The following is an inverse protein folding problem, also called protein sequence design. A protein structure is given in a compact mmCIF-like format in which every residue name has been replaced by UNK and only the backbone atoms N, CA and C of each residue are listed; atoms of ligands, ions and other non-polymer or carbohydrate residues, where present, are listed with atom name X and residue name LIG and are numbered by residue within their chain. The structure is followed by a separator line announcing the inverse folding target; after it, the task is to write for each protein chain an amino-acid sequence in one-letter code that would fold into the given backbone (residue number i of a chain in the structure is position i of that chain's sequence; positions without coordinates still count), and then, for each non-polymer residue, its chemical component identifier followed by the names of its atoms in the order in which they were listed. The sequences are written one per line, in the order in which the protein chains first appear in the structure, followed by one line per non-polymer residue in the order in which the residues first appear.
data_IF_329024479791
#
_entry.id   IF_329024479791
#
_cell.length_a   1.000
_cell.length_b   1.000
_cell.length_c   1.000
_cell.angle_alpha   90.00
_cell.angle_beta   90.00
_cell.angle_gamma   90.00
#
_symmetry.space_group_name_H-M   'P 1'
#
loop_
_entity.id
_entity.type
_entity.pdbx_description
1 polymer ?
#
# COMPACT_ATOMS: atom_id res chain seq x y z
N UNK A 1 -9.42 -10.83 30.08
CA UNK A 1 -9.72 -9.47 30.75
C UNK A 1 -10.36 -9.53 31.82
N UNK A 2 -9.24 -10.04 33.25
CA UNK A 2 -10.19 -9.83 34.39
C UNK A 2 -10.39 -8.59 34.61
N UNK A 3 -11.40 -7.91 34.99
CA UNK A 3 -12.00 -6.87 35.89
C UNK A 3 -11.48 -6.50 36.63
N UNK A 4 -10.91 -4.92 36.49
CA UNK A 4 -10.09 -4.65 37.79
C UNK A 4 -10.82 -4.47 38.59
N UNK A 5 -10.98 -4.81 39.97
CA UNK A 5 -11.69 -4.62 40.89
C UNK A 5 -11.98 -2.98 41.34
N UNK A 6 -13.00 -2.79 41.32
CA UNK A 6 -13.67 -1.44 41.66
C UNK A 6 -12.87 -0.85 42.96
N UNK A 7 -11.83 -1.01 42.99
CA UNK A 7 -11.53 0.17 44.33
C UNK A 7 -10.51 1.26 43.86
N UNK A 8 -11.01 2.49 44.27
CA UNK A 8 -10.59 3.76 44.09
C UNK A 8 -8.45 3.61 43.92
N UNK A 9 -8.20 3.66 42.88
CA UNK A 9 -7.07 3.64 42.70
C UNK A 9 -6.41 5.23 42.97
N UNK A 10 -5.26 5.88 44.10
CA UNK A 10 -5.01 6.88 44.03
C UNK A 10 -4.44 7.28 43.42
N UNK A 11 -4.42 9.07 42.38
CA UNK A 11 -4.33 9.38 41.24
C UNK A 11 -2.49 8.97 41.30
N UNK A 12 -2.11 8.64 42.53
CA UNK A 12 -0.39 8.80 42.31
C UNK A 12 -0.36 7.63 42.37
N UNK A 13 -1.10 6.39 42.33
CA UNK A 13 -1.04 5.23 41.74
C UNK A 13 -1.02 4.49 40.22
N UNK A 14 -2.43 5.63 40.29
CA UNK A 14 -2.58 5.60 38.54
C UNK A 14 -1.72 6.24 37.78
N UNK A 15 -0.88 7.36 38.18
CA UNK A 15 0.25 8.22 37.67
C UNK A 15 1.28 6.72 37.29
N UNK A 16 1.69 6.07 38.63
CA UNK A 16 2.82 5.10 38.60
C UNK A 16 2.08 4.01 37.85
N UNK A 17 1.14 3.52 37.92
CA UNK A 17 0.87 2.51 36.65
C UNK A 17 0.73 3.06 35.43
N UNK A 18 0.51 4.58 35.22
CA UNK A 18 0.79 5.01 33.70
C UNK A 18 2.18 4.87 33.33
N UNK A 19 2.74 5.53 33.94
CA UNK A 19 4.32 5.64 33.83
C UNK A 19 5.26 3.99 33.49
N UNK A 20 4.51 3.07 34.48
CA UNK A 20 4.75 1.72 34.33
C UNK A 20 4.49 1.39 32.62
N UNK A 21 3.15 1.53 32.46
CA UNK A 21 2.76 1.01 31.42
C UNK A 21 2.60 1.68 29.76
N UNK A 22 3.56 2.91 29.97
CA UNK A 22 3.73 3.96 29.11
C UNK A 22 4.81 2.51 28.15
N UNK A 23 4.39 1.72 27.80
CA UNK A 23 5.14 0.83 26.07
C UNK A 23 5.65 2.00 25.19
N UNK A 24 6.50 2.98 25.31
CA UNK A 24 7.23 3.80 24.88
C UNK A 24 7.85 3.43 23.26
N UNK A 25 8.69 2.43 23.50
CA UNK A 25 10.09 1.36 22.63
C UNK A 25 8.75 0.84 22.10
N UNK A 26 9.47 1.43 20.64
CA UNK A 26 8.45 1.05 19.48
C UNK A 26 9.50 -0.70 18.79
N UNK A 27 10.16 -1.16 19.26
CA UNK A 27 10.32 -2.47 19.30
C UNK A 27 9.76 -3.43 19.57
N UNK A 28 9.67 -2.92 21.06
CA UNK A 28 9.09 -3.52 21.88
C UNK A 28 7.38 -3.64 21.24
N UNK A 29 6.98 -2.26 20.97
CA UNK A 29 5.81 -2.66 20.60
C UNK A 29 5.16 -3.46 19.38
N UNK A 30 6.64 -3.80 18.63
CA UNK A 30 6.26 -4.73 16.99
C UNK A 30 6.40 -6.04 17.44
N UNK A 31 7.39 -6.25 18.70
CA UNK A 31 7.61 -7.50 19.22
C UNK A 31 6.37 -8.08 20.30
N UNK A 32 5.61 -7.30 20.50
CA UNK A 32 4.77 -7.94 21.73
C UNK A 32 3.51 -7.06 21.22
N UNK A 33 2.84 -7.14 19.85
CA UNK A 33 1.85 -6.44 19.44
C UNK A 33 0.56 -6.72 20.75
N UNK A 34 0.47 -7.68 20.98
CA UNK A 34 -0.87 -8.23 22.45
C UNK A 34 -0.82 -7.19 23.36
N UNK A 35 0.78 -6.91 24.24
CA UNK A 35 0.75 -6.19 24.92
C UNK A 35 0.33 -4.61 24.55
N UNK A 36 1.03 -4.31 23.24
CA UNK A 36 0.62 -2.67 22.74
C UNK A 36 -0.76 -2.61 22.63
N UNK A 37 -1.92 -3.89 21.92
CA UNK A 37 -2.97 -3.75 21.50
C UNK A 37 -3.75 -3.52 23.18
N UNK A 38 -3.41 -4.30 24.34
CA UNK A 38 -3.86 -3.87 25.59
C UNK A 38 -3.54 -2.53 26.18
N UNK A 39 -2.75 -2.45 26.04
CA UNK A 39 -2.32 -0.88 26.52
C UNK A 39 -2.68 0.69 25.60
N UNK A 40 -2.40 0.37 24.43
CA UNK A 40 -2.46 1.48 23.59
C UNK A 40 -4.11 1.66 22.84
N UNK A 41 -4.99 2.27 23.18
CA UNK A 41 -6.25 2.49 22.43
C UNK A 41 -5.53 2.82 21.17
N UNK A 42 -4.90 3.83 20.62
CA UNK A 42 -4.69 4.19 19.39
C UNK A 42 -4.32 3.25 18.49
N UNK A 43 -3.79 2.12 18.97
CA UNK A 43 -3.45 1.02 18.20
C UNK A 43 -4.61 -0.22 17.90
N UNK A 44 -5.41 0.29 19.20
CA UNK A 44 -6.21 -0.94 18.62
C UNK A 44 -7.44 -0.18 17.76
N UNK A 45 -7.68 1.18 17.97
CA UNK A 45 -8.46 2.30 16.40
C UNK A 45 -7.46 2.03 15.54
N UNK A 46 -6.23 2.20 15.00
CA UNK A 46 -5.61 1.84 13.77
C UNK A 46 -5.72 0.71 13.30
N UNK A 47 -6.17 -0.40 14.40
CA UNK A 47 -6.59 -1.82 13.50
C UNK A 47 -7.82 -2.21 13.30
N UNK A 48 -8.85 -1.44 13.74
CA UNK A 48 -10.31 -1.89 13.16
C UNK A 48 -10.13 -0.60 12.42
N UNK A 49 -9.99 0.57 12.36
CA UNK A 49 -9.88 1.17 10.92
C UNK A 49 -9.07 0.56 9.97
N UNK A 50 -8.34 -0.15 9.92
CA UNK A 50 -7.18 -0.90 8.43
C UNK A 50 -8.44 -2.31 7.92
N UNK A 51 -9.22 -2.58 9.39
CA UNK A 51 -10.22 -3.70 9.20
C UNK A 51 -11.38 -3.17 8.29
N UNK A 52 -12.01 -2.03 8.87
CA UNK A 52 -12.84 -1.06 7.84
C UNK A 52 -12.53 -0.65 6.45
N UNK A 53 -11.27 -0.39 6.25
CA UNK A 53 -10.73 0.37 5.24
C UNK A 53 -11.41 -0.99 4.09
N UNK A 54 -10.71 -2.32 4.49
CA UNK A 54 -10.39 -3.46 3.48
C UNK A 54 -11.76 -3.65 3.09
N UNK A 55 -12.37 -3.96 3.95
CA UNK A 55 -14.42 -3.92 3.92
C UNK A 55 -14.96 -2.54 3.15
N UNK A 56 -14.66 -1.36 3.13
CA UNK A 56 -15.49 0.19 2.45
C UNK A 56 -14.77 -0.56 1.29
N UNK A 57 -13.39 -0.62 0.65
CA UNK A 57 -12.48 -1.08 -0.60
C UNK A 57 -13.62 -2.37 -1.71
N UNK A 58 -13.73 -3.68 -0.45
CA UNK A 58 -14.58 -4.90 -1.40
C UNK A 58 -16.34 -4.12 -1.70
N UNK A 59 -16.63 -3.50 -0.62
CA UNK A 59 -17.88 -2.93 -0.78
C UNK A 59 -18.30 -1.70 -1.90
N UNK A 60 -17.27 -1.09 -2.09
CA UNK A 60 -17.39 -0.13 -3.33
C UNK A 60 -16.96 -0.73 -4.78
N UNK A 61 -15.90 -2.19 -4.25
CA UNK A 61 -15.61 -2.67 -5.97
C UNK A 61 -16.72 -3.18 -6.38
N UNK A 62 -17.33 -4.08 -5.66
CA UNK A 62 -18.71 -5.04 -5.80
C UNK A 62 -20.14 -4.25 -5.91
N UNK A 63 -20.16 -3.07 -5.76
CA UNK A 63 -21.06 -1.93 -6.17
C UNK A 63 -20.81 -1.42 -7.90
N UNK A 64 -19.59 -1.33 -7.86
CA UNK A 64 -18.89 -0.85 -9.34
C UNK A 64 -19.05 -2.13 -10.30
N UNK A 65 -19.06 -3.37 -10.14
CA UNK A 65 -19.37 -4.58 -10.54
C UNK A 65 -18.36 -5.37 -11.15
N UNK A 66 -17.06 -5.20 -10.14
CA UNK A 66 -16.18 -6.31 -9.49
C UNK A 66 -16.39 -7.48 -9.27
N UNK A 67 -15.46 -8.64 -9.79
CA UNK A 67 -15.87 -9.86 -9.11
C UNK A 67 -14.37 -9.79 -8.22
N UNK A 68 -14.50 -10.47 -6.93
CA UNK A 68 -13.77 -11.05 -6.40
C UNK A 68 -13.15 -12.16 -6.55
N UNK A 69 -11.67 -12.59 -6.83
CA UNK A 69 -11.33 -13.37 -6.89
C UNK A 69 -10.39 -14.09 -6.08
N UNK A 70 -9.33 -15.44 -6.07
CA UNK A 70 -8.24 -15.72 -5.44
C UNK A 70 -7.93 -16.61 -6.33
N UNK A 71 -6.19 -16.17 -6.34
CA UNK A 71 -4.97 -16.83 -7.57
C UNK A 71 -4.42 -17.75 -6.27
N UNK A 72 -3.89 -18.50 -7.00
CA UNK A 72 -2.50 -19.36 -6.85
C UNK A 72 -1.39 -18.06 -5.74
N UNK A 73 -1.40 -18.66 -4.08
CA UNK A 73 0.19 -18.29 -4.04
C UNK A 73 1.07 -18.47 -4.06
N UNK A 74 1.18 -20.12 -4.32
CA UNK A 74 2.55 -20.54 -5.02
C UNK A 74 2.65 -20.73 -6.40
N UNK A 75 3.61 -20.62 -7.06
CA UNK A 75 4.06 -20.16 -8.35
C UNK A 75 5.43 -21.02 -8.64
N UNK A 76 5.49 -21.46 -9.69
CA UNK A 76 6.08 -22.52 -10.36
C UNK A 76 7.41 -21.49 -11.08
N UNK A 77 7.30 -20.36 -11.20
CA UNK A 77 7.87 -19.06 -11.58
C UNK A 77 7.54 -17.66 -11.33
N UNK A 78 8.02 -17.03 -10.60
CA UNK A 78 7.93 -15.81 -10.07
C UNK A 78 7.67 -14.73 -11.09
N UNK A 79 6.34 -13.78 -11.42
CA UNK A 79 6.00 -12.72 -12.63
C UNK A 79 5.10 -11.65 -12.26
N UNK A 80 5.00 -10.81 -12.86
CA UNK A 80 4.17 -9.84 -12.57
C UNK A 80 4.84 -8.52 -11.50
N UNK A 81 6.00 -8.68 -11.29
CA UNK A 81 6.42 -7.00 -10.74
C UNK A 81 8.40 -7.85 -10.85
N UNK A 82 8.68 -6.76 -10.75
CA UNK A 82 10.35 -6.90 -10.43
C UNK A 82 10.41 -6.69 -9.06
N UNK A 83 10.72 -7.76 -8.70
CA UNK A 83 10.97 -8.24 -7.43
C UNK A 83 11.78 -9.64 -7.22
N UNK A 84 12.25 -9.80 -5.63
CA UNK A 84 12.80 -11.04 -5.43
C UNK A 84 11.76 -11.74 -4.50
N UNK A 85 11.54 -12.88 -5.49
CA UNK A 85 10.71 -14.13 -4.68
C UNK A 85 11.77 -15.30 -3.52
N UNK A 86 10.27 -15.47 -2.38
CA UNK A 86 10.84 -16.23 -1.55
C UNK A 86 10.54 -17.68 -2.12
N UNK A 87 11.78 -18.58 -1.67
CA UNK A 87 11.92 -20.65 -2.56
C UNK A 87 11.04 -20.74 -1.51
N UNK A 88 10.40 -22.13 -2.00
CA UNK A 88 9.77 -23.16 -0.98
C UNK A 88 10.01 -24.25 -1.53
N UNK A 89 10.10 -25.35 -1.18
CA UNK A 89 10.15 -26.75 -1.60
C UNK A 89 8.82 -27.69 -1.26
N UNK A 90 8.11 -28.21 -2.64
CA UNK A 90 7.14 -29.08 -2.64
C UNK A 90 7.44 -30.53 -2.51
N UNK A 91 7.32 -31.05 -1.38
CA UNK A 91 8.18 -32.60 -0.98
C UNK A 91 7.28 -33.64 -2.16
N UNK A 92 6.01 -33.23 -2.14
CA UNK A 92 5.19 -34.33 -3.18
C UNK A 92 5.52 -34.32 -4.20
N UNK A 93 5.80 -33.23 -5.07
CA UNK A 93 6.20 -33.17 -6.31
C UNK A 93 7.75 -32.98 -6.74
N UNK A 94 8.47 -32.71 -5.45
CA UNK A 94 10.04 -32.71 -5.33
C UNK A 94 10.37 -31.51 -6.37
N UNK A 95 9.73 -30.16 -6.13
CA UNK A 95 10.39 -29.05 -7.29
C UNK A 95 10.14 -28.23 -6.48
N UNK A 96 10.75 -26.65 -6.33
CA UNK A 96 10.64 -25.67 -6.09
C UNK A 96 9.57 -24.64 -6.25
N UNK A 97 8.89 -24.23 -5.68
CA UNK A 97 8.45 -22.81 -6.03
C UNK A 97 8.23 -22.05 -4.99
N UNK A 98 7.70 -21.02 -6.05
CA UNK A 98 7.74 -18.91 -5.16
C UNK A 98 6.64 -19.06 -4.79
N UNK A 99 6.81 -18.00 -3.35
CA UNK A 99 5.66 -17.15 -2.90
C UNK A 99 5.31 -15.77 -4.31
N UNK A 100 4.19 -16.02 -4.53
CA UNK A 100 3.53 -14.63 -5.54
C UNK A 100 4.61 -13.51 -5.03
N UNK A 101 5.03 -12.78 -6.05
CA UNK A 101 5.46 -11.42 -5.91
C UNK A 101 4.23 -9.94 -6.25
N UNK A 102 3.45 -10.63 -6.94
CA UNK A 102 2.00 -10.35 -7.69
C UNK A 102 0.95 -11.39 -8.28
N UNK A 103 -0.20 -11.31 -8.30
CA UNK A 103 -1.20 -11.82 -9.03
C UNK A 103 -1.28 -11.43 -10.31
N UNK A 104 -0.86 -10.47 -11.00
CA UNK A 104 -1.30 -9.99 -11.87
C UNK A 104 -1.53 -10.86 -13.34
N UNK A 105 -0.66 -11.79 -13.40
CA UNK A 105 -0.49 -12.43 -14.48
C UNK A 105 -1.63 -13.72 -14.74
N UNK A 106 -2.39 -14.04 -13.06
CA UNK A 106 -3.47 -15.00 -13.04
C UNK A 106 -4.40 -14.15 -13.39
N UNK A 107 -4.49 -12.89 -12.72
CA UNK A 107 -6.26 -12.30 -13.05
C UNK A 107 -6.34 -11.69 -14.60
N UNK A 108 -5.24 -11.25 -15.50
CA UNK A 108 -4.95 -11.26 -16.90
C UNK A 108 -5.77 -12.83 -17.29
N UNK A 109 -5.12 -13.73 -17.18
CA UNK A 109 -5.42 -15.02 -17.71
C UNK A 109 -6.61 -15.48 -17.51
N UNK A 110 -7.29 -15.67 -16.12
CA UNK A 110 -9.35 -14.89 -15.74
C UNK A 110 -9.91 -14.03 -16.41
N UNK A 111 -9.44 -13.41 -17.13
CA UNK A 111 -10.32 -12.35 -17.59
C UNK A 111 -9.89 -12.61 -19.34
N UNK A 112 -8.99 -13.16 -19.86
CA UNK A 112 -8.70 -13.74 -20.88
C UNK A 112 -9.72 -15.10 -21.44
N UNK A 113 -9.70 -16.12 -20.20
CA UNK A 113 -10.67 -16.97 -20.07
C UNK A 113 -12.39 -16.66 -19.85
N UNK A 114 -12.83 -15.78 -20.00
CA UNK A 114 -13.99 -14.55 -20.01
C UNK A 114 -14.49 -15.09 -18.75
N UNK A 115 -14.25 -15.04 -17.66
CA UNK A 115 -14.42 -14.88 -16.30
C UNK A 115 -15.71 -13.88 -15.68
N UNK A 116 -15.02 -12.49 -16.13
CA UNK A 116 -15.82 -11.48 -15.79
C UNK A 116 -14.74 -10.04 -17.06
N UNK A 117 -15.68 -8.95 -17.07
CA UNK A 117 -14.51 -8.27 -17.41
C UNK A 117 -13.88 -6.95 -16.25
N UNK A 118 -14.58 -7.46 -15.26
CA UNK A 118 -13.65 -7.08 -14.01
C UNK A 118 -13.89 -7.83 -13.04
N UNK A 119 -12.63 -7.31 -12.68
CA UNK A 119 -11.93 -8.86 -11.57
C UNK A 119 -11.25 -8.07 -10.50
N UNK A 120 -11.59 -8.41 -9.08
CA UNK A 120 -9.79 -7.52 -8.48
C UNK A 120 -9.54 -9.07 -7.49
N UNK A 121 -8.67 -8.72 -7.17
CA UNK A 121 -8.02 -9.54 -5.67
C UNK A 121 -7.30 -8.97 -4.77
N UNK A 122 -7.95 -9.36 -3.21
CA UNK A 122 -7.30 -8.20 -2.19
C UNK A 122 -6.40 -9.41 -1.49
N UNK A 123 -5.24 -9.49 -1.22
CA UNK A 123 -4.62 -10.97 -0.73
C UNK A 123 -2.94 -10.53 -0.37
N UNK A 124 -2.28 -11.31 -0.31
CA UNK A 124 -1.12 -11.52 0.72
C UNK A 124 -0.07 -11.41 -0.75
N UNK A 125 0.81 -10.59 -0.72
CA UNK A 125 2.27 -10.88 -1.21
C UNK A 125 3.10 -10.69 -0.42
N UNK A 126 4.45 -11.51 -1.49
CA UNK A 126 5.56 -11.51 -0.71
C UNK A 126 6.88 -11.09 -1.59
N UNK A 127 7.64 -10.53 -1.14
CA UNK A 127 9.22 -9.84 -1.66
C UNK A 127 10.25 -10.01 -0.52
N UNK A 128 11.27 -10.67 -1.04
CA UNK A 128 12.59 -11.25 -0.16
C UNK A 128 13.86 -9.81 -0.35
N UNK A 129 12.75 -8.80 -0.08
CA UNK A 129 13.57 -7.62 0.26
C UNK A 129 13.91 -7.17 1.41
N UNK A 130 14.52 -5.60 1.73
CA UNK A 130 14.63 -4.89 2.65
C UNK A 130 13.61 -4.62 3.27
N UNK A 131 14.37 -4.85 4.58
CA UNK A 131 13.14 -3.67 5.70
C UNK A 131 13.22 -3.01 6.19
N UNK A 132 12.09 -1.85 5.76
CA UNK A 132 12.09 -0.47 6.48
C UNK A 132 10.22 -0.47 7.06
N UNK A 133 10.50 0.74 7.46
CA UNK A 133 8.63 1.22 7.84
C UNK A 133 7.99 1.38 7.09
N UNK A 134 8.08 1.06 5.76
CA UNK A 134 7.42 1.24 4.49
C UNK A 134 7.44 -0.23 3.38
N UNK A 135 8.09 -0.73 3.79
CA UNK A 135 8.44 -2.12 3.26
C UNK A 135 8.84 -3.05 4.19
N UNK A 136 7.89 -4.35 3.99
CA UNK A 136 7.27 -5.53 5.06
C UNK A 136 7.44 -6.84 3.59
N UNK A 137 8.20 -7.85 4.14
CA UNK A 137 8.45 -8.90 2.91
C UNK A 137 7.06 -9.09 2.95
N UNK A 138 5.59 -9.25 3.58
CA UNK A 138 4.87 -9.88 3.82
C UNK A 138 3.49 -8.68 3.78
N UNK A 139 3.13 -8.44 2.59
CA UNK A 139 1.60 -7.47 2.43
C UNK A 139 0.72 -7.46 2.15
N UNK A 140 -0.08 -6.78 2.46
CA UNK A 140 -1.56 -6.95 1.47
C UNK A 140 -1.65 -5.90 0.57
N UNK A 141 -1.67 -6.20 -0.62
CA UNK A 141 -1.66 -5.43 -2.07
C UNK A 141 -3.39 -5.92 -2.68
N UNK A 142 -3.92 -4.97 -3.30
CA UNK A 142 -4.80 -4.89 -4.21
C UNK A 142 -4.30 -4.52 -5.53
N UNK A 143 -4.89 -5.49 -6.57
CA UNK A 143 -4.79 -5.01 -7.65
C UNK A 143 -6.31 -5.69 -8.39
N UNK A 144 -6.53 -4.55 -9.54
CA UNK A 144 -7.83 -4.83 -10.38
C UNK A 144 -7.55 -4.84 -11.59
N UNK A 145 -8.96 -5.38 -12.69
CA UNK A 145 -8.72 -5.14 -13.93
C UNK A 145 -10.09 -4.82 -14.00
N UNK A 146 -10.08 -3.91 -15.32
CA UNK A 146 -10.79 -3.89 -16.01
C UNK A 146 -11.04 -3.99 -17.43
N UNK A 147 -11.63 -5.04 -18.24
CA UNK A 147 -11.66 -4.61 -20.02
C UNK A 147 -12.28 -3.77 -20.40
N UNK A 148 -11.96 -3.60 -21.63
CA UNK A 148 -12.49 -1.59 -22.54
C UNK A 148 -12.23 -0.47 -22.27
N UNK A 149 -11.57 -0.59 -20.98
CA UNK A 149 -11.21 0.96 -20.31
C UNK A 149 -9.66 1.47 -20.57
N UNK A 150 -9.30 2.35 -20.73
CA UNK A 150 -8.09 3.02 -20.53
C UNK A 150 -7.87 3.80 -19.37
N UNK A 151 -6.47 4.15 -19.12
CA UNK A 151 -5.84 4.88 -17.87
C UNK A 151 -6.98 5.84 -17.43
N UNK A 152 -7.28 6.79 -18.07
CA UNK A 152 -8.22 7.77 -17.56
C UNK A 152 -9.41 7.13 -16.50
N UNK A 153 -10.35 6.04 -17.23
CA UNK A 153 -11.06 5.42 -15.97
C UNK A 153 -10.64 5.07 -14.64
N UNK A 154 -9.33 4.10 -15.02
CA UNK A 154 -8.94 4.04 -14.02
C UNK A 154 -8.41 4.85 -12.91
N UNK A 155 -7.96 5.75 -13.42
CA UNK A 155 -7.89 7.61 -12.36
C UNK A 155 -9.49 7.87 -11.61
N UNK A 156 -10.21 7.84 -12.88
CA UNK A 156 -11.57 8.27 -12.11
C UNK A 156 -12.04 7.19 -11.07
N UNK A 157 -11.62 5.71 -11.55
CA UNK A 157 -12.03 4.84 -10.47
C UNK A 157 -10.99 4.83 -9.76
N UNK A 158 -10.11 4.87 -9.29
CA UNK A 158 -8.63 5.00 -8.27
C UNK A 158 -9.58 6.54 -7.22
N UNK A 159 -9.08 7.74 -8.20
CA UNK A 159 -9.74 8.53 -6.84
C UNK A 159 -11.11 8.64 -6.55
N UNK A 160 -12.48 8.32 -6.74
CA UNK A 160 -13.37 7.66 -6.11
C UNK A 160 -13.63 7.24 -4.82
N UNK A 161 -12.80 5.49 -5.28
CA UNK A 161 -12.54 4.72 -4.02
C UNK A 161 -11.67 5.35 -3.04
N UNK A 162 -10.62 5.80 -3.21
CA UNK A 162 -9.76 6.81 -2.00
C UNK A 162 -10.97 7.76 -1.27
N UNK A 163 -11.31 8.36 -1.69
CA UNK A 163 -12.74 9.06 -1.46
C UNK A 163 -13.78 8.64 -0.89
N UNK A 164 -14.23 7.50 -1.44
CA UNK A 164 -15.53 6.98 -0.70
C UNK A 164 -14.82 6.09 0.69
N UNK A 165 -13.86 5.47 0.68
CA UNK A 165 -13.54 4.98 1.87
C UNK A 165 -12.83 5.67 2.76
N UNK A 166 -12.35 7.03 2.50
CA UNK A 166 -11.95 8.01 3.28
C UNK A 166 -13.64 8.88 3.97
N UNK A 167 -14.33 8.98 3.17
CA UNK A 167 -15.86 9.62 3.65
C UNK A 167 -16.07 8.20 4.78
N UNK A 168 -16.47 6.76 4.71
CA UNK A 168 -16.95 5.78 5.04
C UNK A 168 -16.30 5.48 6.34
N UNK A 169 -15.00 5.78 6.81
CA UNK A 169 -14.06 5.25 7.51
C UNK A 169 -13.80 6.35 8.59
N UNK A 170 -13.55 7.83 8.29
CA UNK A 170 -13.12 8.88 9.53
C UNK A 170 -14.43 10.01 9.11
N UNK A 171 -15.78 9.65 7.90
CA UNK A 171 -16.18 10.37 8.07
C UNK A 171 -16.07 12.27 7.52
N UNK A 172 -14.67 12.28 6.43
CA UNK A 172 -14.23 13.43 5.70
C UNK A 172 -13.41 13.01 5.07
N UNK A 173 -13.62 13.59 3.64
CA UNK A 173 -12.10 13.28 2.83
C UNK A 173 -10.84 14.52 3.13
N UNK A 174 -11.26 15.19 3.76
CA UNK A 174 -9.93 15.96 4.35
C UNK A 174 -9.29 15.19 5.81
N UNK A 175 -8.25 15.26 5.37
CA UNK A 175 -7.15 13.85 6.34
C UNK A 175 -5.84 14.82 7.09
N UNK A 176 -5.44 14.89 8.15
CA UNK A 176 -3.98 15.93 8.53
C UNK A 176 -2.74 14.00 8.42
N UNK A 177 -1.94 14.63 7.90
CA UNK A 177 -1.02 13.89 7.37
C UNK A 177 0.33 14.66 7.92
N UNK A 178 1.07 14.14 9.28
CA UNK A 178 1.98 15.29 9.92
C UNK A 178 1.08 16.68 10.28
N UNK A 179 2.35 17.83 9.42
CA UNK A 179 1.58 18.79 9.63
C UNK A 179 0.43 19.45 8.43
N UNK A 180 0.45 18.45 7.53
CA UNK A 180 -0.24 18.96 5.89
C UNK A 180 -1.55 18.28 6.26
N UNK A 181 -2.44 19.04 5.77
CA UNK A 181 -3.81 18.94 5.18
C UNK A 181 -3.77 18.12 3.91
N UNK A 182 -4.61 16.65 3.41
CA UNK A 182 -4.99 16.73 2.58
C UNK A 182 -6.53 15.91 2.31
N UNK A 183 -6.55 17.01 0.81
CA UNK A 183 -7.84 17.56 0.47
C UNK A 183 -8.14 15.79 -0.49
N UNK A 184 -8.94 14.35 -0.39
CA UNK A 184 -9.33 13.72 -0.85
C UNK A 184 -10.69 13.65 -2.14
N UNK A 185 -11.17 14.88 -1.53
CA UNK A 185 -11.92 15.08 -2.46
C UNK A 185 -11.67 14.96 -4.25
N UNK A 186 -12.54 14.07 -5.02
CA UNK A 186 -12.52 14.44 -6.66
C UNK A 186 -13.28 15.52 -7.04
N UNK A 187 -12.53 15.99 -8.19
CA UNK A 187 -11.63 15.47 -8.98
C UNK A 187 -10.12 15.73 -8.76
N UNK A 188 -9.65 14.68 -8.72
CA UNK A 188 -7.96 15.15 -8.12
C UNK A 188 -7.23 15.50 -10.06
N UNK A 189 -6.29 16.68 -9.15
CA UNK A 189 -5.29 16.97 -10.84
C UNK A 189 -4.58 15.74 -11.48
N UNK A 190 -4.66 16.57 -12.63
CA UNK A 190 -4.12 15.32 -14.12
C UNK A 190 -2.96 15.82 -14.34
N UNK A 191 -1.72 15.07 -14.01
CA UNK A 191 -0.44 15.62 -14.11
C UNK A 191 0.84 14.78 -14.19
N UNK A 192 1.09 15.20 -15.92
CA UNK A 192 2.43 14.30 -16.22
C UNK A 192 3.52 13.99 -15.28
N UNK A 193 4.22 13.18 -15.63
CA UNK A 193 5.73 13.34 -14.61
C UNK A 193 6.38 14.89 -15.01
N UNK A 194 6.59 14.63 -16.64
CA UNK A 194 7.65 16.07 -17.07
C UNK A 194 6.96 17.18 -16.95
N UNK A 195 5.64 17.18 -16.65
CA UNK A 195 4.75 18.87 -16.78
C UNK A 195 5.13 18.95 -14.83
N UNK A 196 5.16 17.71 -13.99
CA UNK A 196 5.21 18.03 -12.58
C UNK A 196 7.18 18.11 -12.30
N UNK A 197 7.74 17.62 -13.00
CA UNK A 197 9.48 18.26 -12.91
C UNK A 197 9.17 19.22 -12.75
N UNK A 198 8.96 19.81 -14.14
CA UNK A 198 8.98 21.43 -14.80
C UNK A 198 8.33 22.40 -13.88
N UNK A 199 7.04 21.80 -13.38
CA UNK A 199 6.38 23.02 -11.88
C UNK A 199 7.30 23.22 -10.79
N UNK A 200 8.10 21.99 -10.56
CA UNK A 200 8.63 21.82 -9.47
C UNK A 200 10.47 22.38 -9.15
N UNK A 201 10.51 22.14 -10.60
CA UNK A 201 11.96 23.11 -10.79
C UNK A 201 12.78 23.28 -11.58
N UNK A 202 11.39 23.97 -12.60
CA UNK A 202 11.44 24.99 -13.36
C UNK A 202 12.33 24.65 -14.98
N UNK A 203 12.45 22.84 -15.12
CA UNK A 203 12.99 22.46 -16.21
C UNK A 203 12.50 21.20 -16.96
N UNK A 204 12.43 21.78 -17.92
CA UNK A 204 11.43 20.95 -19.08
C UNK A 204 12.37 19.89 -19.69
N UNK A 205 12.67 18.67 -18.94
CA UNK A 205 13.10 17.46 -19.39
C UNK A 205 12.59 17.21 -20.85
N UNK A 206 11.36 17.58 -21.21
CA UNK A 206 10.87 17.38 -22.66
C UNK A 206 11.44 17.86 -23.50
N UNK A 207 12.37 18.71 -23.05
CA UNK A 207 12.85 19.77 -24.52
C UNK A 207 14.62 19.18 -24.92
N UNK A 208 14.91 18.21 -24.20
CA UNK A 208 16.28 17.13 -24.20
C UNK A 208 16.38 16.28 -25.28
N UNK A 209 16.95 16.24 -26.22
CA UNK A 209 16.79 15.49 -27.36
C UNK A 209 18.26 14.22 -26.97
N UNK A 210 19.30 14.54 -26.02
CA UNK A 210 20.19 13.47 -25.48
C UNK A 210 20.50 13.45 -24.43
N UNK A 211 20.90 12.28 -23.91
CA UNK A 211 20.90 11.44 -22.74
C UNK A 211 21.95 12.64 -21.50
N UNK A 212 23.38 13.42 -22.63
CA UNK A 212 23.80 14.10 -22.17
C UNK A 212 23.44 15.49 -21.80
N UNK A 213 22.90 16.00 -22.83
CA UNK A 213 21.96 17.28 -22.01
C UNK A 213 21.18 17.28 -20.66
N UNK A 214 20.63 15.87 -20.88
CA UNK A 214 19.53 15.25 -19.45
C UNK A 214 20.08 15.33 -18.06
N UNK A 215 21.47 14.88 -18.86
CA UNK A 215 22.47 14.23 -17.28
C UNK A 215 22.96 15.74 -17.00
N UNK A 216 23.79 16.61 -17.73
CA UNK A 216 24.56 18.00 -17.45
C UNK A 216 23.17 18.68 -16.34
N UNK A 217 22.02 19.04 -17.06
CA UNK A 217 20.73 19.55 -16.54
C UNK A 217 20.95 19.11 -14.77
N UNK A 218 20.31 17.42 -14.54
CA UNK A 218 20.07 16.95 -13.49
C UNK A 218 21.51 17.19 -12.32
N UNK A 219 22.79 17.23 -13.09
CA UNK A 219 23.90 17.67 -12.08
C UNK A 219 23.88 18.98 -11.73
N UNK A 220 23.56 19.85 -12.55
CA UNK A 220 23.24 21.07 -12.10
C UNK A 220 22.72 21.82 -11.37
N UNK A 221 21.51 20.34 -10.59
CA UNK A 221 20.52 20.15 -10.23
C UNK A 221 20.96 19.47 -8.52
N UNK A 222 21.71 19.26 -8.65
CA UNK A 222 23.03 18.49 -7.85
C UNK A 222 22.10 16.93 -7.14
N UNK A 223 21.56 16.70 -8.46
CA UNK A 223 20.60 15.32 -8.45
C UNK A 223 22.04 14.53 -8.52
N UNK A 224 22.06 12.67 -7.52
CA UNK A 224 23.35 12.48 -7.74
C UNK A 224 22.41 11.33 -9.41
N UNK A 225 23.42 11.32 -10.43
CA UNK A 225 23.49 10.54 -11.66
C UNK A 225 24.90 10.20 -11.90
N UNK A 226 24.62 8.59 -12.51
CA UNK A 226 25.78 8.15 -12.82
C UNK A 226 26.00 8.62 -14.60
N UNK A 227 26.68 8.84 -15.22
CA UNK A 227 26.84 8.83 -16.66
C UNK A 227 26.59 7.52 -17.37
N UNK A 228 26.44 6.69 -16.83
CA UNK A 228 25.37 5.86 -17.42
C UNK A 228 24.12 4.90 -17.82
N UNK A 229 23.64 6.18 -16.87
CA UNK A 229 22.22 6.22 -16.81
C UNK A 229 21.33 6.41 -18.22
N UNK A 230 20.63 6.15 -18.98
CA UNK A 230 19.62 6.21 -20.26
C UNK A 230 18.78 7.29 -19.46
N UNK A 231 18.29 8.10 -20.66
CA UNK A 231 16.87 9.06 -20.23
C UNK A 231 15.58 8.59 -19.92
N UNK A 232 15.84 7.61 -20.11
CA UNK A 232 14.29 6.98 -20.08
C UNK A 232 13.51 6.34 -18.29
#
# INVERSE_FOLDING_TARGET
LLPLPNKQISEEKLEQLKAYHNMNDTETKYRQRYVDLIMNEKTRDTFRKRSLIIQKVREYLKKQGFIEVETPMLHTQASGANARPFITHHNALDMDLTLRIAPELHLKRLMVGGLSEKIFELSRCFRNEGIDTRHNPEFTMIELYQSYVDYNEMMVLTENLVAYVAQEVLGTMKIQYGENEIDLTPPWDRKTMLGSIKEFTGIDFGEFFTAKEAYEKAKALHIEVDEEMNWG
#
